data_IF_230323864241
#
_entry.id   IF_230323864241
#
_cell.length_a   1.000
_cell.length_b   1.000
_cell.length_c   1.000
_cell.angle_alpha   90.00
_cell.angle_beta   90.00
_cell.angle_gamma   90.00
#
_symmetry.space_group_name_H-M   'P 1'
#
loop_
_entity.id
_entity.type
_entity.pdbx_description
1 polymer ?
#
# COMPACT_ATOMS: atom_id res chain seq x y z
N UNK A 1 0.51 -4.83 7.90
CA UNK A 1 -0.48 -3.46 8.65
C UNK A 1 0.62 -3.59 9.87
N UNK A 2 0.28 -1.89 10.01
CA UNK A 2 0.99 -1.81 11.42
C UNK A 2 0.23 -0.80 12.07
N UNK A 3 0.17 -0.54 13.67
CA UNK A 3 -0.25 -0.20 14.53
C UNK A 3 0.04 1.33 14.56
N UNK A 4 -0.92 2.44 14.91
CA UNK A 4 -0.34 3.92 14.74
C UNK A 4 1.03 3.83 15.30
N UNK A 5 1.70 3.15 16.47
CA UNK A 5 2.37 3.56 16.43
C UNK A 5 4.43 3.18 15.70
N UNK A 6 3.24 2.75 14.80
CA UNK A 6 4.09 1.69 13.57
C UNK A 6 4.45 0.38 14.04
N UNK A 7 3.89 -0.09 14.84
CA UNK A 7 4.71 -1.35 15.00
C UNK A 7 3.95 -2.98 14.18
N UNK A 8 4.53 -4.23 13.66
CA UNK A 8 3.79 -4.67 12.80
C UNK A 8 2.43 -5.25 13.80
N UNK A 9 1.40 -5.64 13.21
CA UNK A 9 0.26 -6.10 13.77
C UNK A 9 -0.97 -6.99 13.70
N UNK A 10 -0.87 -7.78 14.73
CA UNK A 10 -2.27 -8.91 14.27
C UNK A 10 -3.57 -8.38 15.02
N UNK A 11 -3.70 -7.31 15.76
CA UNK A 11 -5.13 -6.46 16.84
C UNK A 11 -5.52 -5.81 15.83
N UNK A 12 -7.22 -6.18 16.00
CA UNK A 12 -8.37 -5.58 15.06
C UNK A 12 -8.30 -3.92 15.62
N UNK A 13 -8.55 -3.21 15.13
CA UNK A 13 -8.64 -3.09 13.17
C UNK A 13 -7.11 -2.50 13.11
N UNK A 14 -6.36 -2.33 13.68
CA UNK A 14 -5.17 -2.26 12.92
C UNK A 14 -4.38 -2.99 11.95
N UNK A 15 -4.98 -4.00 12.18
CA UNK A 15 -4.69 -5.03 11.06
C UNK A 15 -6.21 -5.82 10.79
N UNK A 16 -6.94 -5.49 9.38
CA UNK A 16 -8.31 -5.85 9.64
C UNK A 16 -8.66 -7.21 9.33
N UNK A 17 -8.10 -8.04 9.22
CA UNK A 17 -7.89 -8.93 9.06
C UNK A 17 -7.10 -10.67 9.36
N UNK A 18 -6.22 -9.80 10.26
CA UNK A 18 -5.70 -11.38 11.65
C UNK A 18 -4.48 -11.85 10.82
N UNK A 19 -4.38 -11.15 9.57
CA UNK A 19 -2.90 -12.04 8.67
C UNK A 19 -1.47 -12.03 9.71
N UNK A 20 -1.18 -12.82 9.53
CA UNK A 20 0.11 -13.18 10.92
C UNK A 20 1.30 -12.01 10.79
N UNK A 21 2.17 -11.16 11.69
CA UNK A 21 2.96 -10.35 11.68
C UNK A 21 2.48 -9.22 10.71
N UNK A 22 1.14 -8.93 10.21
CA UNK A 22 0.60 -7.75 9.73
C UNK A 22 0.61 -8.21 8.31
N UNK A 23 1.00 -9.03 7.01
CA UNK A 23 1.21 -9.82 6.05
C UNK A 23 0.26 -9.20 5.46
N UNK A 24 0.31 -8.26 4.21
CA UNK A 24 -1.21 -8.46 3.47
C UNK A 24 -0.23 -7.88 1.76
N UNK A 25 0.86 -8.22 1.80
CA UNK A 25 1.47 -8.44 0.17
C UNK A 25 2.81 -9.37 0.15
N UNK A 26 2.63 -9.79 -1.14
CA UNK A 26 3.65 -11.07 -1.51
C UNK A 26 4.26 -10.95 -2.81
N UNK A 27 5.45 -11.17 -3.30
CA UNK A 27 5.88 -11.14 -4.39
C UNK A 27 6.99 -12.23 -4.71
N UNK A 28 6.78 -13.06 -5.85
CA UNK A 28 7.83 -13.42 -6.29
C UNK A 28 9.63 -13.48 -6.28
N UNK A 29 10.35 -14.66 -5.82
CA UNK A 29 11.36 -14.53 -5.92
C UNK A 29 11.98 -13.46 -6.69
N UNK A 30 11.66 -13.87 -8.33
CA UNK A 30 12.29 -12.66 -9.45
C UNK A 30 11.74 -11.58 -9.11
N UNK A 31 10.69 -11.14 -8.09
CA UNK A 31 9.99 -9.67 -7.87
C UNK A 31 9.10 -9.33 -9.26
N UNK A 32 8.88 -10.50 -10.42
CA UNK A 32 7.71 -9.52 -11.00
C UNK A 32 6.51 -9.51 -11.32
N UNK A 33 6.40 -10.85 -9.89
CA UNK A 33 4.76 -10.82 -9.78
C UNK A 33 4.35 -10.32 -8.12
N UNK A 34 3.45 -9.47 -8.07
CA UNK A 34 3.68 -8.91 -6.69
C UNK A 34 1.36 -9.24 -6.45
N UNK A 35 1.20 -9.64 -5.39
CA UNK A 35 -0.21 -9.88 -4.99
C UNK A 35 -0.51 -8.78 -3.66
N UNK A 36 -1.29 -8.63 -3.70
CA UNK A 36 -1.88 -7.22 -2.34
C UNK A 36 -2.76 -7.22 -2.11
N UNK A 37 -3.49 -7.61 -0.53
CA UNK A 37 -4.86 -6.73 -0.83
C UNK A 37 -5.51 -5.46 -0.18
N UNK A 38 -4.69 -5.20 -0.04
CA UNK A 38 -5.15 -2.74 -0.04
C UNK A 38 -5.24 -2.75 -1.64
N UNK A 39 -6.03 -1.92 -1.81
CA UNK A 39 -5.94 -1.36 -2.87
C UNK A 39 -5.58 0.25 -3.16
N UNK A 40 -4.35 0.30 -3.62
CA UNK A 40 -3.57 0.98 -4.07
C UNK A 40 -4.32 2.17 -5.60
N UNK A 41 -5.19 1.12 -6.71
CA UNK A 41 -5.07 1.91 -7.61
C UNK A 41 -6.64 2.59 -7.01
N UNK A 42 -7.32 2.69 -6.18
CA UNK A 42 -8.81 3.46 -5.36
C UNK A 42 -7.97 4.84 -5.02
N UNK A 43 -6.22 5.03 -4.57
CA UNK A 43 -6.05 6.05 -3.63
C UNK A 43 -4.50 6.47 -4.32
N UNK A 44 -4.28 6.43 -5.35
CA UNK A 44 -3.43 6.87 -6.35
C UNK A 44 -3.57 8.35 -5.72
N UNK A 45 -4.48 8.90 -5.70
CA UNK A 45 -4.72 10.47 -5.75
C UNK A 45 -4.77 10.89 -4.26
N UNK A 46 -3.92 11.93 -3.85
CA UNK A 46 -4.19 12.67 -2.58
C UNK A 46 -5.83 13.09 -2.01
N UNK A 47 -6.26 13.58 -2.80
CA UNK A 47 -7.81 13.49 -3.17
C UNK A 47 -8.60 12.64 -2.86
N UNK A 48 -7.99 11.37 -2.89
CA UNK A 48 -9.04 9.83 -2.82
C UNK A 48 -8.72 9.68 -1.44
N UNK A 49 -7.70 10.09 -1.02
CA UNK A 49 -7.59 9.54 0.13
C UNK A 49 -8.18 10.22 1.67
N UNK A 50 -9.20 8.93 1.94
CA UNK A 50 -9.88 9.25 3.37
C UNK A 50 -9.19 10.34 4.27
N UNK A 51 -8.12 10.21 4.61
CA UNK A 51 -7.35 11.06 5.44
C UNK A 51 -6.02 11.44 5.10
N UNK A 52 -5.38 12.84 4.55
CA UNK A 52 -4.07 13.02 3.90
C UNK A 52 -3.65 14.36 4.62
N UNK A 53 -2.21 14.37 5.29
CA UNK A 53 -1.74 15.99 5.35
C UNK A 53 -0.87 16.45 4.11
N UNK A 54 -1.38 15.86 2.80
CA UNK A 54 -0.63 16.08 1.73
C UNK A 54 -1.73 17.30 1.19
N UNK A 55 -0.52 17.73 0.09
CA UNK A 55 -1.60 18.86 -0.99
C UNK A 55 -2.86 17.80 -1.83
N UNK A 56 -4.29 17.93 -1.59
CA UNK A 56 -5.04 17.47 -2.56
C UNK A 56 -5.33 17.16 -3.70
N UNK A 57 -4.09 18.32 -4.18
CA UNK A 57 -3.70 18.34 -5.91
C UNK A 57 -2.92 17.35 -6.25
N UNK A 58 -2.22 17.38 -5.18
CA UNK A 58 -0.83 16.27 -5.59
C UNK A 58 -1.47 14.53 -5.84
N UNK A 59 -0.03 13.58 -6.31
CA UNK A 59 -0.55 12.16 -6.51
C UNK A 59 -0.54 11.71 -5.28
N UNK A 60 -0.84 10.64 -4.45
CA UNK A 60 -0.33 9.83 -3.28
C UNK A 60 0.88 9.38 -3.63
N UNK A 61 1.56 8.36 -2.59
CA UNK A 61 2.35 7.58 -2.86
C UNK A 61 2.39 5.87 -3.39
N UNK A 62 1.33 6.19 -3.44
CA UNK A 62 0.51 4.62 -4.29
C UNK A 62 1.18 4.81 -5.56
N UNK A 63 1.14 6.02 -6.23
CA UNK A 63 1.20 6.13 -8.12
C UNK A 63 2.22 5.73 -8.30
N UNK A 64 3.50 5.52 -7.24
CA UNK A 64 4.71 4.95 -7.33
C UNK A 64 4.66 3.93 -8.00
N UNK A 65 4.24 2.77 -7.70
CA UNK A 65 3.82 1.30 -8.21
C UNK A 65 3.48 1.93 -9.66
N UNK A 66 2.58 2.10 -10.18
CA UNK A 66 2.90 2.06 -12.04
C UNK A 66 3.86 2.47 -12.04
N UNK A 67 4.37 3.80 -11.81
CA UNK A 67 5.46 4.46 -12.52
C UNK A 67 6.66 3.58 -12.35
N UNK A 68 6.98 2.57 -10.81
CA UNK A 68 7.97 1.34 -11.28
C UNK A 68 7.80 0.47 -12.41
N UNK A 69 6.45 0.25 -12.62
CA UNK A 69 6.10 -1.13 -13.75
C UNK A 69 6.50 -0.25 -14.93
N UNK A 70 6.17 0.83 -15.03
CA UNK A 70 5.68 1.58 -16.86
C UNK A 70 7.98 1.86 -16.75
N UNK A 71 8.84 2.23 -15.99
CA UNK A 71 9.91 1.95 -15.85
C UNK A 71 10.36 0.68 -16.49
N UNK A 72 10.45 -0.14 -15.25
CA UNK A 72 10.77 -1.58 -15.69
C UNK A 72 10.86 -1.99 -16.74
N UNK A 73 9.46 -2.02 -17.67
CA UNK A 73 9.23 -1.64 -19.63
C UNK A 73 10.39 -1.33 -20.25
N UNK A 74 10.87 0.34 -19.78
CA UNK A 74 11.99 0.78 -20.51
C UNK A 74 13.61 -0.13 -20.40
#
# INVERSE_FOLDING_TARGET
>A
FVDNWGTATEAYPANPNGSPAGLTAVTTADGRFTAMMPHPERVFRNVQMSYTPGDMSSHSPWLRMWQNARRWLK
#
